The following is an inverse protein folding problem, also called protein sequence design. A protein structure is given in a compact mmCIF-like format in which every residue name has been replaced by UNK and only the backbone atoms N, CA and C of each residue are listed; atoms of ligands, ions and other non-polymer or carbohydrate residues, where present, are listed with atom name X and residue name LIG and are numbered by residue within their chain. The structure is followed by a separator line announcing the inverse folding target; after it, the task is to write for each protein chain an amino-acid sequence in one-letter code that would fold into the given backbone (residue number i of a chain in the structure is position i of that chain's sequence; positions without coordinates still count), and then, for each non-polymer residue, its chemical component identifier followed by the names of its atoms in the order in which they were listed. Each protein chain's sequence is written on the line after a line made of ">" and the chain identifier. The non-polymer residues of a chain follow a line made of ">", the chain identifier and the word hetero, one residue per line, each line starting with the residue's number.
data_IF_130830593177
#
_entry.id   IF_130830593177
#
_cell.length_a   1.000
_cell.length_b   1.000
_cell.length_c   1.000
_cell.angle_alpha   90.00
_cell.angle_beta   90.00
_cell.angle_gamma   90.00
#
_symmetry.space_group_name_H-M   'P 1'
#
loop_
_entity.id
_entity.type
_entity.pdbx_description
1 polymer ?
#
# COMPACT_ATOMS: atom_id res chain seq x y z
N UNK A 1 25.70 7.40 -0.35
CA UNK A 1 24.47 6.63 0.05
C UNK A 1 23.99 8.17 1.17
N UNK A 2 22.63 7.76 0.52
CA UNK A 2 21.54 8.50 1.49
C UNK A 2 21.28 8.47 2.23
N UNK A 3 21.39 8.81 3.57
CA UNK A 3 21.08 8.39 5.19
C UNK A 3 19.70 8.52 5.57
N UNK A 4 19.06 8.98 4.25
CA UNK A 4 17.11 8.70 4.05
C UNK A 4 16.59 7.63 4.76
N UNK A 5 16.20 7.49 5.13
CA UNK A 5 15.29 6.27 5.84
C UNK A 5 13.71 6.08 4.40
N UNK A 6 13.41 4.87 4.95
CA UNK A 6 11.96 4.69 4.53
C UNK A 6 11.20 5.04 5.62
N UNK A 7 10.12 4.97 5.48
CA UNK A 7 9.07 5.29 6.82
C UNK A 7 7.92 4.76 6.37
N UNK A 8 7.53 3.91 7.19
CA UNK A 8 6.69 2.88 7.19
C UNK A 8 5.80 3.47 8.29
N UNK A 9 4.57 3.70 8.00
CA UNK A 9 3.15 3.79 8.88
C UNK A 9 2.36 2.66 9.42
N UNK A 10 2.21 2.01 10.58
CA UNK A 10 1.29 0.95 10.76
C UNK A 10 0.03 1.50 11.77
N UNK A 11 -0.77 0.74 11.25
CA UNK A 11 -2.37 1.01 12.11
C UNK A 11 -2.30 0.31 12.98
N UNK A 12 -2.19 -0.96 13.06
CA UNK A 12 -2.39 -2.00 13.89
C UNK A 12 -1.59 -3.03 14.24
N UNK A 13 -0.50 -3.37 15.55
CA UNK A 13 -0.19 -4.44 15.26
C UNK A 13 0.19 -5.86 14.48
N UNK A 14 -1.17 -6.21 14.03
CA UNK A 14 -1.49 -7.67 13.36
C UNK A 14 -1.23 -7.08 11.68
N UNK A 15 -1.00 -5.94 11.24
CA UNK A 15 -0.99 -5.49 9.89
C UNK A 15 0.68 -4.72 9.69
N UNK A 16 1.35 -6.21 9.77
CA UNK A 16 3.06 -5.39 10.01
C UNK A 16 3.45 -5.42 8.32
N UNK A 17 4.70 -5.23 8.34
CA UNK A 17 5.45 -4.24 6.82
C UNK A 17 5.04 -5.42 5.88
N UNK A 18 5.18 -6.69 6.34
CA UNK A 18 5.73 -8.04 5.22
C UNK A 18 6.84 -8.15 4.50
N UNK A 19 6.39 -8.01 3.18
CA UNK A 19 7.97 -8.55 2.12
C UNK A 19 8.39 -6.90 2.67
N UNK A 20 7.61 -5.61 2.60
CA UNK A 20 7.67 -4.68 2.35
C UNK A 20 8.98 -4.10 3.14
N UNK A 21 9.38 -4.81 4.42
CA UNK A 21 10.59 -4.74 5.46
C UNK A 21 11.84 -5.09 4.33
N UNK A 22 11.63 -6.22 3.87
CA UNK A 22 12.27 -7.10 2.95
C UNK A 22 13.17 -6.80 2.08
N UNK A 23 12.18 -5.48 1.03
CA UNK A 23 12.60 -5.04 0.04
C UNK A 23 13.29 -4.00 0.26
N UNK A 24 13.24 -3.07 1.35
CA UNK A 24 13.48 -2.04 1.49
C UNK A 24 14.94 -2.02 2.37
N UNK A 25 15.01 -3.04 2.71
CA UNK A 25 16.34 -4.18 3.85
C UNK A 25 17.43 -4.37 2.20
N UNK A 26 17.06 -4.96 1.28
CA UNK A 26 17.79 -5.24 0.07
C UNK A 26 18.31 -3.44 -0.75
N UNK A 27 17.69 -2.65 -0.52
CA UNK A 27 18.22 -1.64 -1.17
C UNK A 27 19.54 -1.05 0.03
N UNK A 28 19.57 -1.92 1.42
CA UNK A 28 20.23 -0.57 2.15
C UNK A 28 19.76 0.18 3.18
N UNK A 29 18.98 0.69 2.71
CA UNK A 29 18.34 1.77 3.31
C UNK A 29 17.18 1.49 4.85
N UNK A 30 17.38 2.47 5.74
CA UNK A 30 17.26 2.35 6.76
C UNK A 30 15.58 2.24 6.83
N UNK A 31 15.04 1.61 7.73
CA UNK A 31 13.08 1.16 7.67
C UNK A 31 12.95 2.05 9.11
N UNK A 32 11.88 3.17 9.28
CA UNK A 32 11.42 3.50 10.20
C UNK A 32 10.07 3.28 10.56
N UNK A 33 9.70 2.60 11.69
CA UNK A 33 8.28 2.03 11.21
C UNK A 33 7.51 2.79 12.28
N UNK A 34 6.33 3.52 12.28
CA UNK A 34 5.88 4.29 13.08
C UNK A 34 4.28 3.55 12.83
N UNK A 35 4.35 3.44 14.62
CA UNK A 35 3.01 2.56 15.28
C UNK A 35 2.70 3.46 16.05
N UNK A 36 1.43 3.87 14.79
CA UNK A 36 0.13 4.96 15.39
C UNK A 36 -0.47 4.05 16.75
N UNK A 37 -0.97 2.58 16.91
CA UNK A 37 -1.55 2.20 17.42
C UNK A 37 -0.71 1.93 18.75
N UNK A 38 0.39 2.18 18.82
CA UNK A 38 1.26 2.05 20.09
C UNK A 38 1.55 3.96 21.01
N UNK A 39 0.88 4.78 19.94
CA UNK A 39 0.62 6.23 20.22
C UNK A 39 1.58 6.71 19.64
N UNK A 40 2.53 6.58 18.72
CA UNK A 40 3.61 7.07 18.45
C UNK A 40 2.93 8.28 17.21
N UNK A 41 3.18 9.20 16.76
CA UNK A 41 2.85 10.50 15.97
C UNK A 41 3.14 10.10 14.80
N UNK A 42 2.26 10.16 14.02
CA UNK A 42 2.18 10.32 12.16
C UNK A 42 3.35 11.69 12.02
N UNK A 43 4.58 11.82 11.44
CA UNK A 43 5.55 12.20 11.19
C UNK A 43 5.08 13.71 10.47
N UNK A 44 5.35 15.16 10.51
CA UNK A 44 4.53 16.34 10.01
C UNK A 44 5.21 16.67 8.92
N UNK A 45 4.16 16.71 7.74
CA UNK A 45 4.51 17.03 6.06
C UNK A 45 5.96 17.57 5.72
N UNK A 46 6.66 18.58 6.80
CA UNK A 46 8.02 18.91 6.45
C UNK A 46 8.74 17.94 6.26
N UNK A 47 8.31 16.91 7.36
CA UNK A 47 9.83 15.30 7.07
C UNK A 47 10.14 14.72 6.26
N UNK A 48 9.33 15.20 5.14
CA UNK A 48 9.28 14.43 3.74
C UNK A 48 10.94 14.65 2.91
N UNK A 49 11.72 15.78 3.41
CA UNK A 49 12.79 16.12 2.95
C UNK A 49 13.92 15.28 3.34
N UNK A 50 13.30 14.31 4.15
CA UNK A 50 14.56 13.03 5.28
C UNK A 50 14.17 11.70 4.64
N UNK A 51 13.25 11.22 4.08
CA UNK A 51 12.72 10.33 3.45
C UNK A 51 13.26 9.99 1.89
N UNK A 52 13.86 8.91 2.08
CA UNK A 52 13.53 7.91 0.77
C UNK A 52 12.43 7.29 0.25
N UNK A 53 11.21 7.68 0.69
CA UNK A 53 10.15 6.64 0.30
C UNK A 53 9.22 6.83 1.56
N UNK A 54 7.72 6.50 1.36
CA UNK A 54 6.66 6.16 2.15
C UNK A 54 5.76 5.04 1.92
N UNK A 55 5.56 4.46 3.08
CA UNK A 55 4.79 3.32 3.09
C UNK A 55 3.93 3.33 4.10
N UNK A 56 2.54 3.27 3.49
CA UNK A 56 0.89 3.37 4.62
C UNK A 56 0.44 2.03 4.41
N UNK A 57 0.44 1.29 5.42
CA UNK A 57 -0.59 0.14 5.19
C UNK A 57 -2.17 -0.05 5.84
N UNK A 58 -2.73 -0.82 5.70
CA UNK A 58 -4.02 -1.39 6.20
C UNK A 58 -4.28 -0.60 7.19
N UNK A 59 -5.20 -1.04 7.85
CA UNK A 59 -5.90 -1.07 8.94
C UNK A 59 -7.50 -0.71 8.96
N UNK A 60 -8.02 -1.49 10.29
CA UNK A 60 -9.50 -1.83 10.09
C UNK A 60 -10.28 -0.76 10.14
N UNK A 61 -9.92 0.70 10.18
CA UNK A 61 -10.49 2.46 10.63
C UNK A 61 -10.71 2.77 9.07
N UNK A 62 -11.99 3.87 9.38
CA UNK A 62 -12.13 4.10 8.00
C UNK A 62 -11.68 5.30 7.76
N UNK A 63 -11.57 6.03 6.54
CA UNK A 63 -10.96 7.09 6.56
C UNK A 63 -11.92 8.23 7.05
N UNK A 64 -13.24 8.37 7.42
CA UNK A 64 -13.73 9.32 8.28
C UNK A 64 -13.95 9.38 9.69
N UNK A 65 -13.00 8.45 9.91
CA UNK A 65 -13.43 7.97 11.34
C UNK A 65 -12.54 9.62 12.13
N UNK A 66 -13.67 9.87 13.26
CA UNK A 66 -12.62 10.79 14.20
C UNK A 66 -11.56 10.49 14.56
N UNK A 67 -10.42 10.40 13.87
CA UNK A 67 -9.01 9.94 14.56
C UNK A 67 -8.17 11.05 14.26
N UNK A 68 -7.38 11.62 15.06
CA UNK A 68 -6.60 13.22 14.71
C UNK A 68 -5.48 12.78 13.63
N UNK A 69 -4.89 11.57 14.01
CA UNK A 69 -3.53 10.97 12.47
C UNK A 69 -4.09 10.94 11.46
N UNK A 70 -5.57 10.65 10.86
CA UNK A 70 -5.74 10.44 9.46
C UNK A 70 -5.56 11.81 8.86
N UNK A 71 -5.93 12.87 9.81
CA UNK A 71 -5.66 13.78 9.04
C UNK A 71 -4.42 14.43 8.47
N UNK A 72 -3.27 14.02 9.59
CA UNK A 72 -1.73 14.28 9.62
C UNK A 72 -1.46 13.38 8.10
N UNK A 73 -1.68 11.97 8.46
CA UNK A 73 -1.35 11.47 7.53
C UNK A 73 -1.90 11.73 5.95
N UNK A 74 -2.60 12.39 5.68
CA UNK A 74 -2.97 12.94 4.38
C UNK A 74 -2.03 14.28 4.16
N UNK A 75 -2.17 14.63 4.76
CA UNK A 75 -1.65 16.28 5.02
C UNK A 75 0.10 15.42 4.62
N UNK A 76 0.66 14.49 5.31
CA UNK A 76 2.55 13.82 4.69
C UNK A 76 1.79 12.85 3.41
N UNK A 77 1.10 12.48 3.26
CA UNK A 77 0.82 11.91 2.07
C UNK A 77 0.77 12.87 0.67
N UNK A 78 -0.03 13.81 0.95
CA UNK A 78 0.22 15.01 0.04
C UNK A 78 1.73 15.81 -0.50
N UNK A 79 2.08 16.13 0.64
CA UNK A 79 3.63 16.18 0.61
C UNK A 79 4.73 15.40 0.20
N UNK A 80 4.85 14.28 0.22
CA UNK A 80 5.09 13.09 -0.19
C UNK A 80 5.34 12.95 -1.51
N UNK A 81 4.05 12.85 -2.04
CA UNK A 81 3.75 12.88 -3.73
C UNK A 81 4.09 14.52 -4.33
N UNK A 82 4.03 15.72 -3.53
CA UNK A 82 4.28 16.55 -4.50
C UNK A 82 6.43 17.02 -4.50
N UNK A 83 6.68 16.40 -3.29
CA UNK A 83 8.42 16.03 -3.21
C UNK A 83 8.59 15.15 -4.23
N UNK A 84 7.87 14.15 -4.68
CA UNK A 84 7.88 13.58 -5.91
C UNK A 84 8.86 12.41 -5.20
N UNK A 85 8.28 11.88 -3.91
CA UNK A 85 8.98 10.49 -3.17
C UNK A 85 8.37 9.09 -3.59
N UNK A 86 8.47 8.02 -3.66
CA UNK A 86 8.23 7.23 -3.75
C UNK A 86 7.43 6.88 -2.88
N UNK A 87 5.56 5.97 -3.07
CA UNK A 87 5.04 6.19 -2.33
C UNK A 87 3.82 5.28 -2.21
N UNK A 88 3.70 4.02 -1.32
CA UNK A 88 3.08 2.54 -1.48
C UNK A 88 1.82 2.96 -0.08
N UNK A 89 0.53 3.33 -0.38
CA UNK A 89 -0.69 2.70 0.27
C UNK A 89 -1.06 1.40 -0.24
N UNK A 90 -1.90 0.74 1.10
CA UNK A 90 -1.89 -0.45 1.05
C UNK A 90 -3.53 -0.28 1.83
N UNK A 91 -4.69 -0.74 1.34
CA UNK A 91 -5.78 -0.81 1.80
C UNK A 91 -6.17 0.50 2.29
N UNK A 92 -6.55 0.99 3.84
CA UNK A 92 -6.46 2.03 4.46
C UNK A 92 -5.58 3.18 3.45
N UNK A 93 -3.92 2.69 3.70
CA UNK A 93 -3.35 3.43 2.95
C UNK A 93 -3.52 4.01 1.71
N UNK A 94 -3.96 3.09 0.71
CA UNK A 94 -4.37 3.20 -0.60
C UNK A 94 -5.98 4.25 -0.35
N UNK A 95 -6.56 4.18 0.03
CA UNK A 95 -8.04 5.08 0.64
C UNK A 95 -7.60 6.02 1.15
N UNK A 96 -6.42 6.55 2.10
CA UNK A 96 -5.94 7.51 2.42
C UNK A 96 -5.61 8.70 1.07
N UNK A 97 -4.11 7.98 0.16
CA UNK A 97 -4.11 8.44 -0.45
C UNK A 97 -4.80 8.87 -1.78
N UNK A 98 -5.94 7.82 -1.89
CA UNK A 98 -6.93 8.77 -2.80
C UNK A 98 -7.82 9.82 -2.20
N UNK A 99 -7.87 9.88 -1.23
CA UNK A 99 -8.73 10.96 -0.17
C UNK A 99 -7.83 12.54 -0.80
N UNK A 100 -6.63 11.67 -0.01
CA UNK A 100 -5.60 12.95 -0.24
C UNK A 100 -5.23 13.79 -1.65
N UNK A 101 -5.70 12.94 -2.37
CA UNK A 101 -5.60 13.99 -3.74
C UNK A 101 -6.84 13.85 -4.34
N UNK A 102 -7.82 14.14 -3.88
CA UNK A 102 -9.65 14.39 -4.13
C UNK A 102 -10.20 13.47 -4.86
N UNK A 103 -10.09 12.05 -4.60
CA UNK A 103 -10.80 10.75 -4.71
C UNK A 103 -11.65 11.14 -3.18
N UNK A 104 -12.82 10.00 -3.39
CA UNK A 104 -13.77 9.55 -1.82
C UNK A 104 -13.96 8.24 -1.93
N UNK A 105 -14.20 7.85 -1.09
CA UNK A 105 -14.41 6.27 -0.26
C UNK A 105 -15.69 6.42 -0.11
N UNK A 106 -16.01 5.28 -0.28
CA UNK A 106 -17.76 4.82 0.52
C UNK A 106 -17.51 3.38 0.39
N UNK A 107 -18.87 2.93 1.16
CA UNK A 107 -18.74 1.10 0.99
C UNK A 107 -18.67 0.81 -0.03
N UNK A 108 -18.56 -0.48 -0.39
CA UNK A 108 -18.48 -1.05 -1.78
C UNK A 108 -19.37 -2.16 -1.83
N UNK A 109 -19.63 -2.87 -3.04
CA UNK A 109 -20.86 -3.56 -2.83
C UNK A 109 -21.01 -5.26 -2.20
N UNK A 110 -19.77 -5.49 -1.84
CA UNK A 110 -19.55 -6.67 -1.27
C UNK A 110 -18.53 -6.56 -0.51
N UNK A 111 -18.19 -6.95 1.29
CA UNK A 111 -16.72 -7.54 1.73
C UNK A 111 -15.94 -8.20 0.92
N UNK A 112 -14.61 -8.31 0.56
CA UNK A 112 -13.71 -9.34 -0.23
C UNK A 112 -12.77 -9.31 1.14
N UNK A 113 -12.50 -10.49 1.47
CA UNK A 113 -11.89 -11.14 2.32
C UNK A 113 -11.45 -12.35 1.77
N UNK A 114 -9.85 -12.69 1.60
CA UNK A 114 -9.75 -14.09 1.71
C UNK A 114 -8.24 -13.81 -0.18
N UNK A 115 -7.79 -15.12 -0.18
CA UNK A 115 -7.19 -14.73 -1.43
C UNK A 115 -8.20 -14.93 -2.40
N UNK A 116 -7.53 -13.67 -4.06
CA UNK A 116 -7.98 -13.68 -4.76
C UNK A 116 -7.09 -13.30 -5.97
N UNK A 117 -7.66 -12.33 -6.72
CA UNK A 117 -7.08 -11.95 -7.56
C UNK A 117 -7.44 -10.48 -8.69
N UNK A 118 -6.53 -9.78 -9.24
CA UNK A 118 -6.64 -8.30 -9.76
C UNK A 118 -6.40 -8.41 -11.04
N UNK A 119 -6.93 -8.22 -12.19
CA UNK A 119 -6.81 -7.81 -13.66
C UNK A 119 -5.89 -6.26 -13.89
N UNK A 120 -4.85 -6.73 -14.48
CA UNK A 120 -3.71 -5.66 -14.80
C UNK A 120 -4.86 -4.63 -15.92
N UNK A 121 -4.80 -3.63 -16.11
CA UNK A 121 -5.33 -2.57 -16.84
C UNK A 121 -4.06 -2.32 -18.13
N UNK A 122 -4.85 -1.73 -19.43
CA UNK A 122 -3.69 -2.05 -20.74
C UNK A 122 -2.56 -0.50 -20.01
N UNK A 123 -3.27 0.58 -19.74
CA UNK A 123 -1.84 0.99 -18.38
C UNK A 123 -0.92 0.32 -18.13
N UNK A 124 -1.47 -0.66 -16.88
CA UNK A 124 -0.47 -1.68 -15.88
C UNK A 124 0.54 -1.69 -16.72
N UNK A 125 0.40 -2.09 -18.03
CA UNK A 125 0.63 -3.02 -18.75
C UNK A 125 2.81 -2.52 -18.95
N UNK A 126 2.28 -1.26 -18.95
CA UNK A 126 2.96 -0.54 -19.31
C UNK A 126 3.66 0.60 -18.24
N UNK A 127 3.48 -0.15 -17.15
CA UNK A 127 3.96 1.05 -15.86
C UNK A 127 5.19 0.17 -15.43
N UNK A 128 6.58 0.90 -14.98
CA UNK A 128 7.42 0.31 -14.39
C UNK A 128 7.66 -0.60 -13.13
N UNK A 129 6.58 -0.80 -12.22
CA UNK A 129 6.01 -1.41 -11.36
C UNK A 129 5.03 -2.56 -11.35
N UNK A 130 4.14 -2.34 -12.87
CA UNK A 130 2.78 -3.74 -12.51
C UNK A 130 3.12 -4.53 -13.60
N UNK A 131 3.99 -3.79 -14.75
CA UNK A 131 4.01 -4.13 -16.07
C UNK A 131 4.97 -5.32 -16.47
N UNK A 132 6.27 -5.93 -15.39
CA UNK A 132 6.63 -7.30 -14.85
C UNK A 132 5.70 -8.80 -14.38
N UNK A 133 4.23 -7.52 -13.87
CA UNK A 133 3.55 -9.07 -12.86
C UNK A 133 2.47 -9.44 -13.80
N UNK A 134 2.34 -10.67 -13.51
CA UNK A 134 1.38 -11.82 -14.16
C UNK A 134 0.21 -10.88 -14.11
N UNK A 135 -0.95 -11.04 -15.13
CA UNK A 135 -2.01 -11.13 -15.32
C UNK A 135 -3.31 -11.91 -15.44
N UNK A 136 -3.99 -12.30 -15.00
CA UNK A 136 -4.16 -11.99 -13.18
C UNK A 136 -3.30 -11.79 -12.16
N UNK A 137 -3.11 -10.72 -11.03
CA UNK A 137 -2.35 -11.00 -10.49
C UNK A 137 -3.25 -11.20 -8.81
N UNK A 138 -2.30 -12.08 -8.45
CA UNK A 138 -2.99 -13.25 -7.77
C UNK A 138 -2.36 -12.04 -6.19
N UNK A 139 -3.50 -12.04 -5.36
CA UNK A 139 -3.48 -11.09 -3.69
C UNK A 139 -4.40 -11.48 -3.18
N UNK A 140 -3.89 -10.85 -1.75
CA UNK A 140 -4.73 -10.81 -0.90
C UNK A 140 -6.20 -9.78 -0.30
N UNK A 141 -6.87 -10.02 -0.67
CA UNK A 141 -8.30 -9.11 0.33
C UNK A 141 -8.75 -8.83 1.13
N UNK A 142 -8.75 -7.67 1.93
CA UNK A 142 -9.78 -7.87 3.17
C UNK A 142 -9.96 -6.33 3.51
N UNK A 143 -11.19 -6.23 2.85
CA UNK A 143 -11.59 -4.40 2.94
C UNK A 143 -13.02 -4.44 2.44
N UNK A 144 -13.98 -3.89 2.78
CA UNK A 144 -14.86 -3.63 2.96
C UNK A 144 -16.04 -2.44 1.44
N UNK A 145 -14.47 -1.64 1.89
CA UNK A 145 -14.85 -0.27 1.26
C UNK A 145 -13.66 0.25 -0.12
N UNK A 146 -14.20 0.68 -0.68
CA UNK A 146 -13.72 1.32 -2.02
C UNK A 146 -13.35 2.60 -2.33
N UNK A 147 -12.46 2.94 -3.26
CA UNK A 147 -12.39 4.65 -3.96
C UNK A 147 -12.78 5.44 -5.19
N UNK A 148 -13.00 5.88 -5.68
CA UNK A 148 -12.61 6.11 -6.58
C UNK A 148 -11.18 7.02 -7.19
N UNK A 149 -10.89 6.80 -8.56
CA UNK A 149 -9.62 7.11 -8.71
C UNK A 149 -9.83 8.60 -8.58
N UNK A 150 -8.37 9.48 -7.88
CA UNK A 150 -8.31 10.83 -7.94
C UNK A 150 -8.13 11.27 -9.52
N UNK A 151 -8.29 13.04 -9.27
CA UNK A 151 -8.03 13.67 -10.44
C UNK A 151 -6.83 13.19 -11.18
N UNK A 152 -6.78 12.62 -12.28
CA UNK A 152 -5.26 12.44 -13.12
C UNK A 152 -4.82 11.33 -12.85
N UNK A 153 -5.53 10.48 -11.89
CA UNK A 153 -5.16 9.56 -11.68
C UNK A 153 -4.88 7.96 -12.52
N UNK A 154 -3.68 7.52 -12.90
CA UNK A 154 -3.82 6.57 -13.40
C UNK A 154 -4.51 5.16 -12.81
N UNK A 155 -5.36 4.52 -13.41
CA UNK A 155 -6.28 3.30 -13.22
C UNK A 155 -5.05 2.20 -13.53
N UNK A 156 -4.83 1.51 -12.62
CA UNK A 156 -3.98 0.29 -13.02
C UNK A 156 -4.13 -1.55 -12.45
N UNK A 157 -5.53 -1.49 -11.90
CA UNK A 157 -5.88 -2.67 -11.41
C UNK A 157 -7.51 -2.53 -11.21
N UNK A 158 -8.01 -3.93 -11.76
CA UNK A 158 -9.69 -3.73 -11.64
C UNK A 158 -9.58 -5.67 -11.08
N UNK A 159 -11.49 -5.94 -10.60
CA UNK A 159 -11.70 -7.10 -10.92
C UNK A 159 -13.30 -7.03 -10.70
N UNK A 160 -13.90 -8.07 -10.98
CA UNK A 160 -15.42 -7.88 -11.34
C UNK A 160 -16.16 -7.66 -10.41
N UNK A 161 -16.27 -7.23 -9.35
CA UNK A 161 -16.97 -7.10 -7.49
C UNK A 161 -16.22 -5.80 -8.01
N UNK A 162 -15.02 -4.83 -7.76
CA UNK A 162 -14.65 -3.58 -7.92
C UNK A 162 -13.83 -2.95 -9.03
N UNK A 163 -14.31 -1.79 -9.60
CA UNK A 163 -13.62 -1.51 -11.11
C UNK A 163 -12.42 -0.72 -10.29
N UNK A 164 -12.23 -0.32 -8.61
CA UNK A 164 -10.92 0.27 -8.38
C UNK A 164 -9.70 -0.33 -7.84
N UNK A 165 -9.19 -0.87 -8.76
CA UNK A 165 -8.26 -1.93 -7.09
C UNK A 165 -6.83 -1.29 -7.06
N UNK A 166 -6.66 -0.61 -8.20
CA UNK A 166 -5.01 0.16 -7.63
C UNK A 166 -4.92 1.42 -8.66
N UNK A 167 -3.95 2.35 -8.39
CA UNK A 167 -3.86 3.38 -8.70
C UNK A 167 -2.77 3.96 -8.71
N UNK A 168 -2.39 4.60 -9.71
CA UNK A 168 -1.05 5.57 -9.62
C UNK A 168 -1.27 7.36 -9.54
N UNK A 169 -0.99 8.03 -9.04
CA UNK A 169 -0.37 9.24 -8.92
C UNK A 169 0.61 9.54 -9.00
N UNK A 170 0.74 11.03 -9.88
CA UNK A 170 1.99 11.38 -10.75
C UNK A 170 2.60 10.30 -11.20
N UNK A 171 3.83 9.87 -10.81
CA UNK A 171 5.03 9.48 -11.55
C UNK A 171 5.14 7.86 -10.26
N UNK A 172 5.33 7.99 -8.96
CA UNK A 172 6.29 7.20 -8.14
C UNK A 172 5.29 6.95 -6.41
N UNK A 173 3.82 7.68 -6.78
CA UNK A 173 2.74 7.02 -5.42
C UNK A 173 1.76 5.84 -5.66
N UNK A 174 1.75 4.88 -5.36
CA UNK A 174 0.77 3.92 -5.55
C UNK A 174 -0.27 3.28 -4.79
N UNK A 175 -1.51 3.26 -4.81
CA UNK A 175 -2.49 3.33 -3.91
C UNK A 175 -3.16 1.21 -4.87
N UNK A 176 -2.76 0.45 -3.82
CA UNK A 176 -3.06 -0.84 -3.93
C UNK A 176 -4.34 -1.14 -2.74
N UNK A 177 -5.53 -1.50 -3.19
CA UNK A 177 -6.69 -1.76 -2.40
C UNK A 177 -6.60 -3.12 -2.08
N UNK A 178 -5.60 -4.11 -2.33
CA UNK A 178 -5.15 -5.55 -1.77
C UNK A 178 -4.07 -5.71 -1.45
N UNK A 179 -3.47 -6.90 -0.56
CA UNK A 179 -2.46 -7.06 -0.28
C UNK A 179 -1.28 -7.47 -1.29
N UNK A 180 -0.43 -7.48 -1.63
CA UNK A 180 0.81 -8.00 -1.79
C UNK A 180 2.19 -8.03 -1.47
N UNK A 181 1.90 -7.61 -0.14
CA UNK A 181 2.88 -7.61 0.81
C UNK A 181 3.05 -8.48 2.07
N UNK A 182 2.24 -9.77 1.56
CA UNK A 182 1.94 -10.84 2.66
C UNK A 182 2.80 -11.51 2.62
N UNK A 183 3.18 -12.20 4.08
CA UNK A 183 4.49 -13.62 4.11
C UNK A 183 3.37 -14.48 5.44
N UNK A 184 4.06 -15.27 5.26
CA UNK A 184 3.43 -16.53 5.87
C UNK A 184 3.72 -15.67 7.65
N UNK A 185 4.31 -15.11 8.15
CA UNK A 185 4.28 -14.56 9.36
C UNK A 185 3.42 -13.59 9.09
N UNK A 186 3.28 -13.06 8.34
CA UNK A 186 2.34 -11.92 8.68
C UNK A 186 0.70 -12.39 8.64
N UNK A 187 0.78 -13.35 7.55
CA UNK A 187 -0.81 -14.17 7.59
C UNK A 187 -0.68 -15.06 8.75
N UNK A 188 -0.30 -15.50 9.51
CA UNK A 188 -0.32 -16.06 10.72
C UNK A 188 -0.56 -14.88 12.34
N UNK A 189 -0.43 -13.78 11.73
CA UNK A 189 -0.55 -12.63 13.04
C UNK A 189 -2.05 -12.51 12.27
N UNK A 190 -2.26 -12.40 11.29
CA UNK A 190 -3.56 -12.09 10.75
C UNK A 190 -4.87 -13.41 11.20
N UNK A 191 -4.03 -14.48 11.25
CA UNK A 191 -5.73 -15.28 11.48
C UNK A 191 -6.83 -14.66 12.29
N UNK A 192 -5.99 -15.11 13.40
CA UNK A 192 -7.13 -14.39 14.93
C UNK A 192 -8.20 -13.37 14.52
N UNK A 193 -7.38 -12.70 13.31
CA UNK A 193 -9.03 -11.27 13.53
C UNK A 193 -9.56 -11.43 11.98
N UNK A 194 -9.28 -12.46 11.37
CA UNK A 194 -10.15 -12.70 10.21
C UNK A 194 -11.25 -12.91 10.66
N UNK A 195 -12.19 -12.69 9.16
CA UNK A 195 -14.04 -12.99 9.89
C UNK A 195 -14.03 -14.48 9.50
N UNK A 196 -14.90 -15.04 11.12
CA UNK A 196 -15.57 -15.98 10.69
C UNK A 196 -15.55 -16.88 9.54
N UNK A 197 -14.63 -17.79 9.32
CA UNK A 197 -14.65 -18.75 7.75
C UNK A 197 -14.35 -18.63 7.21
N UNK A 198 -13.11 -17.22 7.16
CA UNK A 198 -11.92 -17.25 6.21
C UNK A 198 -10.93 -17.64 6.44
N UNK A 199 -10.30 -18.58 5.71
CA UNK A 199 -8.95 -18.82 6.25
C UNK A 199 -7.99 -18.60 5.17
N UNK A 200 -6.21 -18.17 5.08
CA UNK A 200 -5.42 -18.38 4.04
C UNK A 200 -4.99 -19.72 4.15
N UNK A 201 -4.13 -20.25 3.41
CA UNK A 201 -3.70 -21.37 3.31
C UNK A 201 -1.86 -20.94 3.07
N UNK A 202 -1.24 -21.51 3.65
CA UNK A 202 0.09 -21.13 3.70
C UNK A 202 0.79 -21.63 1.60
N UNK A 203 0.25 -22.24 0.96
CA UNK A 203 0.14 -22.58 -0.28
C UNK A 203 -0.28 -21.26 -0.77
N UNK A 204 -0.98 -20.56 -0.95
CA UNK A 204 -1.33 -19.30 -1.47
C UNK A 204 -1.22 -18.50 -1.07
N UNK A 205 -0.31 -18.30 0.24
CA UNK A 205 0.59 -17.31 0.63
C UNK A 205 1.65 -17.40 0.19
N UNK A 206 2.69 -18.32 -0.24
CA UNK A 206 3.43 -18.96 -0.88
C UNK A 206 3.07 -18.14 -2.77
N UNK A 207 2.09 -18.27 -2.91
CA UNK A 207 1.69 -18.06 -4.20
C UNK A 207 1.54 -16.44 -4.56
N UNK A 208 0.79 -15.96 -3.57
CA UNK A 208 0.43 -14.70 -3.60
C UNK A 208 2.10 -14.10 -3.52
N UNK A 209 2.76 -14.05 -2.29
CA UNK A 209 4.53 -13.97 -2.15
C UNK A 209 5.03 -13.72 -3.28
N UNK A 210 4.99 -14.84 -3.97
CA UNK A 210 6.02 -14.54 -5.33
C UNK A 210 5.31 -13.90 -6.47
N UNK A 211 4.25 -13.85 -6.48
CA UNK A 211 3.59 -12.42 -7.85
C UNK A 211 3.88 -11.64 -7.10
N UNK A 212 3.69 -10.87 -5.51
CA UNK A 212 3.78 -9.87 -5.20
C UNK A 212 5.29 -9.23 -4.91
N UNK A 213 6.03 -10.08 -4.51
CA UNK A 213 7.53 -9.53 -4.35
C UNK A 213 8.65 -8.69 -5.23
N UNK A 214 7.66 -9.43 -6.43
CA UNK A 214 8.01 -8.13 -8.08
C UNK A 214 7.48 -6.90 -8.10
N UNK A 215 6.67 -6.61 -7.38
CA UNK A 215 5.58 -5.62 -7.36
C UNK A 215 6.29 -4.68 -6.29
N UNK A 216 6.59 -5.47 -4.77
CA UNK A 216 6.86 -4.66 -3.96
C UNK A 216 8.44 -3.87 -3.95
N UNK A 217 8.81 -4.94 -4.43
CA UNK A 217 10.07 -4.84 -5.00
C UNK A 217 10.24 -3.48 -5.78
N UNK A 218 10.09 -3.49 -6.89
CA UNK A 218 9.79 -2.15 -8.04
C UNK A 218 9.90 -1.18 -7.62
N UNK A 219 8.53 -0.95 -6.31
CA UNK A 219 8.26 -0.07 -5.76
C UNK A 219 9.30 0.94 -5.31
N UNK A 220 9.71 -0.49 -4.40
CA UNK A 220 11.01 0.17 -3.26
C UNK A 220 12.53 0.85 -3.78
N UNK A 221 12.71 0.12 -5.56
CA UNK A 221 13.43 0.88 -6.01
C UNK A 221 13.41 2.22 -6.93
N UNK A 222 11.91 2.14 -7.02
CA UNK A 222 11.72 3.56 -7.30
C UNK A 222 12.44 5.23 -6.56
N UNK A 223 12.56 4.22 -5.26
CA UNK A 223 13.39 5.57 -4.27
C UNK A 223 15.17 4.92 -4.76
N UNK A 224 16.07 4.86 -4.93
CA UNK A 224 17.08 4.42 -5.52
C UNK A 224 17.68 5.27 -6.64
N UNK A 225 16.36 5.92 -7.51
CA UNK A 225 16.86 6.84 -8.04
C UNK A 225 17.30 8.46 -8.02
N UNK A 226 16.94 8.35 -6.68
CA UNK A 226 17.19 10.30 -6.50
C UNK A 226 18.25 10.82 -6.20
N UNK A 227 19.90 9.72 -6.25
CA UNK A 227 20.76 10.00 -5.89
C UNK A 227 21.79 10.57 -7.20
N UNK A 228 20.88 10.50 -8.03
CA UNK A 228 22.14 10.61 -9.45
C UNK A 228 21.25 12.21 -10.70
N UNK A 229 21.08 12.66 -9.92
CA UNK A 229 20.53 14.29 -10.35
C UNK A 229 21.22 15.44 -10.21
#
# INVERSE_FOLDING_TARGET
>A
VSDAAWVLIQHVGHEGPGSVAQAVARTGAPLHVVRVDAGEPVPPAGAVEDMAGLVVLGGPMGVGDELPWLARERELLRAAVEAGLPVLGICLGAQQLAVAHGGEVRRGPLPECGVGEVHLTAAALADPVFGPAPTPLPCVHWHGDTFSLPPGAVHLARNDAYENQAFRVGTRAYGLQFHVEVTGALVAHWGPHLPAGVFIRASDVAHVARAGDGVVRRMVELGEGRGAA
#
